data_IF_401824203118
#
_entry.id   IF_401824203118
#
_cell.length_a   1.000
_cell.length_b   1.000
_cell.length_c   1.000
_cell.angle_alpha   90.00
_cell.angle_beta   90.00
_cell.angle_gamma   90.00
#
_symmetry.space_group_name_H-M   'P 1'
#
loop_
_entity.id
_entity.type
_entity.pdbx_description
1 polymer ?
#
# COMPACT_ATOMS: atom_id res chain seq x y z
N UNK A 1 -0.04 8.81 -2.76
CA UNK A 1 -1.82 8.67 -2.20
C UNK A 1 -2.42 7.63 -2.38
N UNK A 2 -3.19 6.95 -1.74
CA UNK A 2 -3.86 5.99 -2.63
C UNK A 2 -5.27 6.01 -1.90
N UNK A 3 -6.04 5.49 -2.96
CA UNK A 3 -7.82 6.10 -3.33
C UNK A 3 -8.46 4.47 -2.68
N UNK A 4 -9.63 4.88 -1.94
CA UNK A 4 -10.52 4.31 -1.55
C UNK A 4 -12.25 4.59 -1.54
N UNK A 5 -12.67 4.95 -3.40
CA UNK A 5 -13.29 5.21 -4.05
C UNK A 5 -13.20 6.62 -3.71
N UNK A 6 -14.63 7.28 -2.57
CA UNK A 6 -14.46 9.04 -2.30
C UNK A 6 -13.50 8.99 -1.21
N UNK A 7 -12.77 8.28 -0.77
CA UNK A 7 -11.19 8.60 0.49
C UNK A 7 -9.99 8.60 -0.51
N UNK A 8 -9.15 9.84 -0.02
CA UNK A 8 -8.05 9.39 -0.14
C UNK A 8 -7.40 9.92 0.86
N UNK A 9 -6.30 8.76 0.76
CA UNK A 9 -5.37 9.01 2.18
C UNK A 9 -3.67 9.41 1.39
N UNK A 10 -3.43 10.08 2.25
CA UNK A 10 -2.51 11.33 1.67
C UNK A 10 -1.20 11.14 2.90
N UNK A 11 -0.15 10.18 2.70
CA UNK A 11 1.01 10.63 3.52
C UNK A 11 1.45 11.82 3.20
N UNK A 12 1.64 12.43 4.52
CA UNK A 12 3.18 13.48 4.36
C UNK A 12 4.60 13.04 4.00
N UNK A 13 5.37 13.85 2.94
CA UNK A 13 6.21 13.04 2.50
C UNK A 13 7.37 14.28 2.38
N UNK A 14 8.19 13.91 2.01
CA UNK A 14 9.26 14.69 1.28
C UNK A 14 9.04 15.63 -0.44
N UNK A 15 8.04 14.79 -0.80
CA UNK A 15 7.65 15.17 -2.06
C UNK A 15 6.25 16.02 -1.93
N UNK A 16 5.38 15.51 -0.51
CA UNK A 16 3.80 15.81 -0.31
C UNK A 16 3.76 16.59 1.13
N UNK A 17 3.95 18.00 0.96
CA UNK A 17 3.54 19.31 1.84
C UNK A 17 1.62 19.44 2.13
N UNK A 18 1.94 19.67 3.47
CA UNK A 18 0.29 20.79 4.20
C UNK A 18 -0.54 21.78 2.78
N UNK A 19 0.59 22.56 2.16
CA UNK A 19 0.11 23.31 1.01
C UNK A 19 -0.62 22.62 -0.06
N UNK A 20 0.11 20.62 -0.55
CA UNK A 20 -0.37 20.43 -1.71
C UNK A 20 -1.53 19.69 -0.98
N UNK A 21 -2.03 18.56 0.14
CA UNK A 21 -3.39 18.53 0.76
C UNK A 21 -4.58 19.60 0.46
N UNK A 22 -4.15 20.87 1.26
CA UNK A 22 -5.18 21.83 0.52
C UNK A 22 -5.27 22.26 -0.30
N UNK A 23 -4.67 22.46 -1.13
CA UNK A 23 -4.77 22.22 -2.44
C UNK A 23 -5.71 21.11 -2.99
N UNK A 24 -5.41 19.98 -3.10
CA UNK A 24 -6.29 18.69 -3.64
C UNK A 24 -7.91 18.92 -2.45
N UNK A 25 -7.49 19.50 -1.73
CA UNK A 25 -9.38 19.35 -0.67
C UNK A 25 -10.21 20.58 -1.13
N UNK A 26 -8.97 21.56 -1.63
CA UNK A 26 -9.93 23.10 -2.46
C UNK A 26 -10.10 22.56 -4.11
N UNK A 27 -9.81 21.88 -4.73
CA UNK A 27 -10.28 21.15 -6.06
C UNK A 27 -10.93 20.42 -6.12
N UNK A 28 -10.63 19.04 -5.71
CA UNK A 28 -11.87 18.39 -5.64
C UNK A 28 -12.23 17.73 -3.98
N UNK A 29 -13.86 18.73 -4.51
CA UNK A 29 -14.75 18.51 -3.39
C UNK A 29 -15.46 17.43 -3.38
N UNK A 30 -15.47 16.81 -3.92
CA UNK A 30 -16.39 15.23 -3.83
C UNK A 30 -15.62 14.05 -3.48
N UNK A 31 -14.14 14.58 -3.10
CA UNK A 31 -13.00 13.58 -2.01
C UNK A 31 -12.89 14.04 -0.54
N UNK A 32 -13.17 12.90 -0.28
CA UNK A 32 -12.06 13.14 1.50
C UNK A 32 -11.20 12.76 1.25
N UNK A 33 -10.28 13.79 1.58
CA UNK A 33 -8.59 13.43 1.83
C UNK A 33 -8.13 13.28 3.50
N UNK A 34 -7.62 12.25 3.62
CA UNK A 34 -7.37 11.73 4.95
C UNK A 34 -5.45 11.85 5.26
N UNK A 35 -5.33 12.80 5.88
CA UNK A 35 -3.26 12.62 6.37
C UNK A 35 -3.35 11.19 6.92
N UNK A 36 -2.12 10.88 6.51
CA UNK A 36 -1.75 9.33 7.15
C UNK A 36 -0.17 9.66 7.83
N UNK A 37 0.00 9.38 8.87
CA UNK A 37 1.31 9.66 9.50
C UNK A 37 2.06 7.58 9.25
N UNK A 38 3.29 7.83 9.16
CA UNK A 38 4.01 6.66 9.27
C UNK A 38 5.51 6.69 9.96
N UNK A 39 5.54 6.75 11.14
CA UNK A 39 6.72 6.52 12.18
C UNK A 39 7.71 6.16 11.43
N UNK A 40 8.69 7.11 11.41
CA UNK A 40 10.33 6.54 11.26
C UNK A 40 10.33 6.24 9.31
N UNK A 41 9.42 6.15 8.26
CA UNK A 41 9.60 6.22 7.21
C UNK A 41 9.85 7.39 6.34
N UNK A 42 10.61 7.91 5.63
CA UNK A 42 11.28 8.89 5.26
C UNK A 42 10.77 8.38 3.54
N UNK A 43 10.33 7.32 2.66
CA UNK A 43 10.50 7.16 1.56
C UNK A 43 9.29 8.17 1.29
N UNK A 44 8.95 8.44 0.07
CA UNK A 44 8.28 9.35 -0.64
C UNK A 44 6.64 9.00 -0.67
N UNK A 45 6.65 7.83 -1.04
CA UNK A 45 5.47 7.27 -1.59
C UNK A 45 4.39 6.70 -0.35
N UNK A 46 3.57 5.99 -0.34
CA UNK A 46 2.51 5.44 0.38
C UNK A 46 1.72 4.15 0.61
N UNK A 47 2.18 3.79 -0.91
CA UNK A 47 2.05 2.49 -1.82
C UNK A 47 2.48 1.28 -1.05
N UNK A 48 3.76 1.25 -0.04
CA UNK A 48 4.36 0.36 0.50
C UNK A 48 4.01 0.56 2.42
N UNK A 49 3.01 1.08 2.57
CA UNK A 49 2.74 1.69 3.67
C UNK A 49 1.27 1.15 4.10
N UNK A 50 0.18 1.24 3.10
CA UNK A 50 -1.72 1.22 3.41
C UNK A 50 -1.67 0.90 1.93
N UNK A 51 -2.10 -0.14 1.41
CA UNK A 51 -2.86 -0.84 0.56
C UNK A 51 -4.30 -1.59 0.73
N UNK A 52 -4.79 -1.03 0.50
CA UNK A 52 -6.14 -1.62 0.16
C UNK A 52 -6.31 -3.03 -0.90
N UNK A 53 -6.81 -4.03 -0.26
CA UNK A 53 -6.74 -5.07 -1.16
C UNK A 53 -8.03 -5.14 -1.54
N UNK A 54 -9.01 -5.23 -0.32
CA UNK A 54 -10.47 -6.06 -0.96
C UNK A 54 -11.47 -5.00 0.22
N UNK A 55 -12.33 -4.18 -0.36
CA UNK A 55 -13.14 -3.63 0.37
C UNK A 55 -14.42 -4.36 1.09
N UNK A 56 -14.86 -3.94 2.38
CA UNK A 56 -16.06 -4.71 3.03
C UNK A 56 -17.14 -4.73 1.80
N UNK A 57 -17.79 -5.88 2.29
CA UNK A 57 -19.01 -6.69 1.72
C UNK A 57 -19.82 -7.62 2.41
N UNK A 58 -21.33 -7.22 1.87
CA UNK A 58 -22.04 -8.23 2.61
C UNK A 58 -21.58 -10.07 2.90
N UNK A 59 -21.17 -10.56 3.75
CA UNK A 59 -20.48 -11.54 3.69
C UNK A 59 -18.82 -11.45 3.52
N UNK A 60 -18.24 -10.51 3.95
CA UNK A 60 -16.92 -10.57 3.74
C UNK A 60 -16.23 -9.37 4.67
N UNK A 61 -15.45 -9.76 5.11
CA UNK A 61 -14.49 -8.67 5.69
C UNK A 61 -13.97 -7.49 4.72
N UNK A 62 -13.48 -6.34 5.12
CA UNK A 62 -12.57 -5.63 4.07
C UNK A 62 -11.16 -5.88 4.21
N UNK A 63 -10.29 -5.97 3.43
CA UNK A 63 -8.64 -5.95 3.84
C UNK A 63 -7.94 -4.98 3.53
N UNK A 64 -7.09 -4.53 4.09
CA UNK A 64 -6.08 -3.28 4.21
C UNK A 64 -4.85 -4.07 4.54
N UNK A 65 -3.79 -4.09 3.70
CA UNK A 65 -2.49 -5.01 3.93
C UNK A 65 -1.69 -3.38 4.89
N UNK A 66 -1.19 -3.65 5.79
CA UNK A 66 -0.34 -2.61 6.47
C UNK A 66 1.29 -3.27 6.57
N UNK A 67 2.24 -2.05 6.66
CA UNK A 67 3.17 -2.82 6.73
C UNK A 67 3.80 -2.24 8.50
N UNK A 68 4.05 -3.51 8.88
CA UNK A 68 4.44 -3.63 10.21
C UNK A 68 6.07 -2.65 10.01
N UNK A 69 6.66 -2.28 9.83
CA UNK A 69 8.10 -1.60 9.92
C UNK A 69 8.03 -0.06 10.31
N UNK A 70 6.56 0.20 9.53
CA UNK A 70 5.74 1.57 9.53
C UNK A 70 4.69 1.58 9.40
N UNK A 71 4.03 0.89 10.69
CA UNK A 71 2.64 0.94 10.39
C UNK A 71 1.99 2.66 11.35
N UNK A 72 0.86 3.06 10.64
CA UNK A 72 0.03 4.30 10.66
C UNK A 72 -0.24 4.51 12.42
N UNK A 73 -0.76 5.62 12.54
CA UNK A 73 -0.98 5.94 14.71
C UNK A 73 -2.37 5.15 14.35
N UNK A 74 -2.52 4.75 15.73
CA UNK A 74 -3.61 4.06 15.91
C UNK A 74 -4.75 4.34 15.55
N UNK A 75 -5.11 5.97 16.07
CA UNK A 75 -6.52 6.85 15.36
C UNK A 75 -6.36 6.53 13.65
N UNK A 76 -5.48 6.91 13.35
CA UNK A 76 -5.09 6.37 11.89
C UNK A 76 -5.99 5.08 11.27
N UNK A 77 -5.16 3.82 11.97
CA UNK A 77 -6.11 2.69 11.82
C UNK A 77 -7.67 2.45 12.67
N UNK A 78 -7.76 3.32 13.37
CA UNK A 78 -9.21 2.59 14.06
C UNK A 78 -10.67 3.58 13.01
N UNK A 79 -10.00 4.16 11.95
CA UNK A 79 -10.73 4.73 10.81
C UNK A 79 -11.28 3.14 10.36
N UNK A 80 -10.38 2.23 9.82
CA UNK A 80 -10.75 1.13 9.49
C UNK A 80 -11.42 0.09 10.15
N UNK A 81 -11.06 -0.08 11.25
CA UNK A 81 -11.78 -1.13 11.97
C UNK A 81 -12.54 -0.82 12.42
N UNK A 82 -13.34 0.67 12.41
CA UNK A 82 -14.63 1.00 12.63
C UNK A 82 -15.66 1.06 11.05
N UNK A 83 -14.98 0.96 10.41
CA UNK A 83 -15.57 -0.07 9.32
C UNK A 83 -15.71 -1.19 8.29
N UNK A 84 -15.93 -1.74 9.25
CA UNK A 84 -15.55 -3.56 8.69
C UNK A 84 -14.20 -3.67 8.22
N UNK A 85 -13.09 -3.00 7.91
CA UNK A 85 -11.64 -3.46 7.72
C UNK A 85 -11.07 -4.05 8.38
N UNK A 86 -10.21 -5.32 8.12
CA UNK A 86 -9.34 -6.09 8.69
C UNK A 86 -7.98 -5.62 8.59
N UNK A 87 -7.44 -4.86 9.33
CA UNK A 87 -5.99 -4.47 9.04
C UNK A 87 -5.05 -6.07 9.46
N UNK A 88 -4.55 -6.27 8.12
CA UNK A 88 -3.42 -7.31 7.82
C UNK A 88 -1.49 -6.99 7.78
N UNK A 89 -0.78 -7.61 8.90
CA UNK A 89 0.18 -6.58 8.27
C UNK A 89 1.11 -7.73 7.59
N UNK A 90 1.59 -6.94 6.62
CA UNK A 90 2.27 -7.95 5.64
C UNK A 90 3.83 -7.99 6.28
N UNK A 91 4.29 -9.08 5.78
CA UNK A 91 5.59 -9.94 6.13
C UNK A 91 6.66 -9.19 5.62
N UNK A 92 7.76 -9.11 6.43
CA UNK A 92 9.02 -8.71 5.61
C UNK A 92 9.91 -8.97 4.11
N UNK A 93 10.17 -8.68 3.38
CA UNK A 93 11.12 -8.72 2.47
C UNK A 93 11.67 -10.22 2.90
N UNK A 94 11.49 -10.89 1.23
CA UNK A 94 12.07 -12.37 1.25
C UNK A 94 13.87 -11.83 1.22
N UNK A 95 14.04 -10.87 0.77
CA UNK A 95 15.50 -10.53 0.59
C UNK A 95 15.71 -8.80 0.87
N UNK A 96 16.94 -8.53 1.28
CA UNK A 96 17.52 -7.73 1.89
C UNK A 96 18.34 -7.04 0.77
N UNK A 97 18.71 -7.85 0.00
CA UNK A 97 19.06 -7.17 -1.61
C UNK A 97 18.76 -5.98 -2.12
N UNK A 98 18.90 -5.11 -1.61
CA UNK A 98 18.98 -3.66 -2.19
C UNK A 98 19.47 -3.34 -3.24
N UNK A 99 19.67 -2.91 -4.52
CA UNK A 99 20.39 -2.08 -5.66
C UNK A 99 21.08 -1.41 -5.17
N UNK A 100 22.29 -0.46 -5.40
CA UNK A 100 23.33 0.12 -4.91
C UNK A 100 22.45 1.50 -5.59
N UNK A 101 21.70 1.07 -6.34
CA UNK A 101 21.50 2.75 -6.90
C UNK A 101 20.34 3.01 -6.67
N UNK A 102 19.52 1.74 -6.41
CA UNK A 102 17.67 2.15 -5.97
C UNK A 102 17.24 3.67 -4.79
N UNK A 103 16.69 3.99 -5.30
CA UNK A 103 16.18 5.28 -3.93
C UNK A 103 14.48 4.89 -3.60
N UNK A 104 14.52 3.94 -3.19
CA UNK A 104 13.11 3.33 -2.86
C UNK A 104 13.42 2.52 -1.29
N UNK A 105 11.97 2.60 -1.10
CA UNK A 105 11.95 1.42 0.23
C UNK A 105 12.30 0.21 -0.03
N UNK A 106 12.68 0.18 1.26
CA UNK A 106 13.43 -1.52 1.26
C UNK A 106 11.81 -2.22 1.47
N UNK A 107 10.62 -2.17 1.48
CA UNK A 107 9.64 -2.99 1.86
C UNK A 107 8.95 -2.83 0.41
N UNK A 108 9.61 -3.11 -1.20
CA UNK A 108 9.03 -2.99 -2.15
C UNK A 108 8.37 -4.33 -2.52
N UNK A 109 8.28 -5.36 -1.43
CA UNK A 109 7.66 -6.98 -1.74
C UNK A 109 5.68 -6.30 -1.27
N UNK A 110 6.01 -5.03 -0.42
CA UNK A 110 4.02 -4.90 -0.71
C UNK A 110 4.05 -3.59 -1.26
N UNK A 111 5.13 -3.15 -2.76
CA UNK A 111 3.89 -2.65 -3.70
C UNK A 111 3.90 -3.64 -4.90
N UNK A 112 2.89 -4.41 -4.27
CA UNK A 112 2.01 -5.30 -5.39
C UNK A 112 0.39 -4.25 -6.11
N UNK A 113 0.07 -4.91 -7.28
CA UNK A 113 -0.82 -4.77 -7.92
C UNK A 113 -2.07 -5.07 -8.19
N UNK A 114 -3.09 -4.57 -7.39
CA UNK A 114 -5.41 -5.34 -7.36
C UNK A 114 -5.52 -4.96 -8.57
N UNK A 115 -5.84 -6.56 -8.75
CA UNK A 115 -6.72 -6.43 -10.59
C UNK A 115 -8.23 -6.92 -10.19
N UNK A 116 -8.04 -7.03 -9.09
CA UNK A 116 -10.22 -7.57 -8.56
C UNK A 116 -10.40 -7.74 -7.21
N UNK A 117 -11.14 -7.47 -6.15
CA UNK A 117 -10.76 -7.87 -5.50
C UNK A 117 -10.52 -9.15 -4.74
N UNK A 118 -10.49 -10.14 -5.67
CA UNK A 118 -10.03 -11.41 -5.69
C UNK A 118 -8.27 -11.82 -6.05
N UNK A 119 -8.00 -10.67 -6.89
CA UNK A 119 -6.86 -11.73 -7.36
C UNK A 119 -5.92 -9.90 -7.41
N UNK A 120 -4.45 -10.20 -7.15
CA UNK A 120 -3.43 -9.35 -7.53
C UNK A 120 -2.02 -10.11 -7.62
N UNK A 121 -1.14 -9.33 -8.27
CA UNK A 121 -0.03 -9.50 -9.29
C UNK A 121 0.87 -9.01 -7.90
N UNK A 122 2.17 -9.98 -7.41
CA UNK A 122 3.26 -9.49 -6.91
C UNK A 122 4.32 -9.93 -7.58
N UNK A 123 5.56 -9.40 -6.49
CA UNK A 123 6.89 -9.98 -7.05
C UNK A 123 6.71 -11.43 -6.78
N UNK A 124 7.60 -12.24 -7.97
CA UNK A 124 7.64 -13.38 -7.72
C UNK A 124 8.33 -14.27 -6.57
N UNK A 125 9.65 -13.72 -6.15
CA UNK A 125 10.34 -14.05 -5.18
C UNK A 125 10.07 -14.13 -3.65
N UNK A 126 9.01 -13.29 -3.49
CA UNK A 126 8.06 -13.04 -2.18
C UNK A 126 7.05 -13.94 -1.75
N UNK A 127 8.19 -14.78 -1.28
CA UNK A 127 6.89 -16.31 -0.94
C UNK A 127 6.26 -16.29 0.13
N UNK A 128 6.41 -15.50 0.94
CA UNK A 128 5.79 -15.08 2.76
C UNK A 128 5.16 -14.64 2.34
N UNK A 129 4.72 -13.40 1.38
CA UNK A 129 3.58 -12.77 0.86
C UNK A 129 2.84 -13.14 -0.26
N UNK A 130 2.70 -14.01 -0.66
CA UNK A 130 2.31 -15.18 -1.86
C UNK A 130 1.43 -16.00 -0.65
N UNK A 131 1.96 -16.81 -0.02
CA UNK A 131 1.52 -17.77 1.08
C UNK A 131 -0.05 -16.62 2.08
N UNK A 132 0.66 -15.53 2.65
CA UNK A 132 -0.21 -15.07 3.20
C UNK A 132 -1.59 -14.29 2.25
N UNK A 133 -1.38 -13.84 1.11
CA UNK A 133 -2.47 -13.79 0.24
C UNK A 133 -3.57 -14.72 -0.02
N UNK A 134 -2.68 -15.70 -0.20
CA UNK A 134 -3.81 -17.36 -0.55
C UNK A 134 -4.28 -17.21 0.44
N UNK A 135 -4.24 -17.51 1.73
CA UNK A 135 -4.75 -18.00 2.63
C UNK A 135 -5.78 -16.79 3.24
N UNK A 136 -5.39 -15.67 2.68
CA UNK A 136 -6.36 -14.53 2.85
C UNK A 136 -7.67 -14.93 1.63
N UNK A 137 -7.57 -15.79 0.81
CA UNK A 137 -8.82 -16.33 -0.70
C UNK A 137 -8.15 -15.18 -1.37
N UNK A 138 -6.48 -14.60 -2.07
CA UNK A 138 -6.30 -13.93 -3.51
C UNK A 138 -6.04 -15.03 -4.11
N UNK A 139 -6.70 -15.11 -5.55
CA UNK A 139 -5.91 -15.56 -6.42
C UNK A 139 -4.70 -14.52 -6.92
N UNK A 140 -3.39 -15.23 -6.32
CA UNK A 140 -1.80 -14.86 -6.30
C UNK A 140 -1.63 -14.68 -8.25
N UNK A 141 -1.10 -14.53 -8.64
CA UNK A 141 -0.34 -14.16 -9.63
C UNK A 141 0.93 -13.63 -9.39
N UNK A 142 1.94 -14.40 -9.72
CA UNK A 142 3.49 -13.60 -9.63
C UNK A 142 4.48 -13.16 -10.83
N UNK A 143 4.93 -12.50 -11.08
CA UNK A 143 6.18 -11.89 -11.91
C UNK A 143 7.40 -11.86 -11.48
N UNK A 144 8.16 -12.23 -12.11
CA UNK A 144 9.38 -11.88 -12.42
C UNK A 144 9.95 -9.75 -12.31
N UNK A 145 9.73 -9.54 -11.56
CA UNK A 145 9.60 -7.98 -11.49
C UNK A 145 10.99 -7.40 -10.87
N UNK A 146 11.78 -8.08 -10.16
CA UNK A 146 12.73 -7.70 -9.19
C UNK A 146 13.94 -6.69 -9.57
N UNK A 147 14.14 -7.19 -11.23
CA UNK A 147 15.09 -5.77 -11.60
C UNK A 147 14.76 -4.43 -11.52
N UNK A 148 13.15 -4.65 -11.94
CA UNK A 148 12.87 -2.75 -12.26
C UNK A 148 12.62 -1.83 -10.44
N UNK A 149 12.89 -2.80 -9.80
CA UNK A 149 12.97 -1.86 -8.41
C UNK A 149 14.70 -1.13 -8.15
N UNK A 150 15.17 -1.32 -9.14
CA UNK A 150 16.40 -0.63 -9.11
C UNK A 150 16.22 0.92 -9.70
N UNK A 151 15.20 1.08 -10.18
CA UNK A 151 14.43 2.45 -10.92
C UNK A 151 13.19 2.89 -9.94
N UNK A 152 13.32 2.39 -8.92
CA UNK A 152 12.92 2.72 -7.70
C UNK A 152 11.26 2.51 -7.22
N UNK A 153 10.78 1.48 -8.20
CA UNK A 153 9.34 1.11 -8.16
C UNK A 153 9.29 -0.69 -7.96
N UNK A 154 7.89 -0.44 -7.76
CA UNK A 154 7.47 -2.21 -7.92
C UNK A 154 6.29 -2.13 -8.95
N UNK A 155 5.75 -2.90 -8.58
CA UNK A 155 4.38 -3.42 -9.55
C UNK A 155 3.13 -1.99 -9.60
N UNK A 156 2.90 -1.61 -8.64
CA UNK A 156 1.91 -0.47 -8.73
C UNK A 156 2.48 0.64 -8.74
N UNK A 157 3.86 1.24 -8.36
CA UNK A 157 4.41 2.16 -8.98
C UNK A 157 4.90 2.18 -10.62
N UNK A 158 4.84 1.24 -10.93
CA UNK A 158 4.71 1.05 -12.54
C UNK A 158 3.60 1.00 -13.42
N UNK A 159 2.47 1.86 -13.27
CA UNK A 159 1.04 0.89 -13.48
C UNK A 159 0.69 2.40 -13.28
N UNK A 160 -1.15 2.52 -13.26
CA UNK A 160 -1.61 3.88 -13.34
C UNK A 160 -2.95 3.24 -13.20
N UNK A 161 -3.95 2.90 -12.47
CA UNK A 161 -4.97 2.80 -12.60
C UNK A 161 -6.22 3.91 -12.28
#
# INVERSE_FOLDING_TARGET
MVRIGKDVFYKRSASANYKGIRWLRKEFKDLRFHAMHFQNDFTPHIDVNLIPMRPPTSGSDGIVLINQNHPPSASEMKLFTDNDWKLVFGPKPTTNKVSPVAVCSPNLNLNLLCLSPKCCIIEECEVPLYNQLEDLGFDVITCPFRTLNEYGGGIHCDTWD
#
